data_IF_969516799573
#
_entry.id   IF_969516799573
#
_cell.length_a   1.000
_cell.length_b   1.000
_cell.length_c   1.000
_cell.angle_alpha   90.00
_cell.angle_beta   90.00
_cell.angle_gamma   90.00
#
_symmetry.space_group_name_H-M   'P 1'
#
loop_
_entity.id
_entity.type
_entity.pdbx_description
1 polymer ?
#
# COMPACT_ATOMS: atom_id res chain seq x y z
N UNK A 1 12.44 -2.24 1.72
CA UNK A 1 13.31 -1.27 1.93
C UNK A 1 12.14 -0.28 3.21
N UNK A 2 12.74 0.03 3.68
CA UNK A 2 11.53 0.77 5.15
C UNK A 2 12.17 2.48 5.88
N UNK A 3 11.02 3.10 5.37
CA UNK A 3 11.63 4.22 5.65
C UNK A 3 10.47 4.54 7.18
N UNK A 4 10.97 5.40 7.78
CA UNK A 4 9.98 5.54 9.10
C UNK A 4 9.68 7.61 8.81
N UNK A 5 8.91 7.80 8.90
CA UNK A 5 8.01 9.25 9.51
C UNK A 5 7.77 9.31 10.84
N UNK A 6 8.46 10.36 11.73
CA UNK A 6 8.24 10.65 12.82
C UNK A 6 8.71 9.08 13.48
N UNK A 7 9.83 9.37 13.31
CA UNK A 7 9.87 7.70 14.06
C UNK A 7 10.00 7.36 15.73
N UNK A 8 9.82 8.73 16.64
CA UNK A 8 9.33 8.45 17.76
C UNK A 8 7.93 8.66 18.22
N UNK A 9 7.22 8.57 17.47
CA UNK A 9 5.46 8.35 17.89
C UNK A 9 5.87 6.68 18.25
N UNK A 10 5.04 6.94 19.39
CA UNK A 10 4.98 5.45 19.82
C UNK A 10 3.18 4.61 19.24
N UNK A 11 2.17 5.65 18.81
CA UNK A 11 1.20 4.92 18.00
C UNK A 11 1.60 4.91 16.26
N UNK A 12 2.18 3.74 15.81
CA UNK A 12 2.19 4.04 14.22
C UNK A 12 1.22 3.01 13.12
N UNK A 13 1.28 3.66 11.71
CA UNK A 13 0.38 2.99 11.13
C UNK A 13 1.28 2.13 9.39
N UNK A 14 1.14 1.23 9.17
CA UNK A 14 2.17 1.06 8.30
C UNK A 14 1.44 0.60 6.76
N UNK A 15 2.15 1.49 5.78
CA UNK A 15 1.64 2.05 4.57
C UNK A 15 2.63 1.21 3.75
N UNK A 16 2.69 0.26 3.02
CA UNK A 16 2.98 -0.40 2.35
C UNK A 16 2.53 -0.90 0.33
N UNK A 17 3.70 -1.22 -0.31
CA UNK A 17 3.24 -1.63 -1.77
C UNK A 17 4.48 -2.38 -1.76
N UNK A 18 4.66 -3.14 -3.22
CA UNK A 18 5.55 -3.89 -3.49
C UNK A 18 6.37 -2.72 -4.36
N UNK A 19 7.86 -3.22 -4.73
CA UNK A 19 8.27 -2.06 -5.52
C UNK A 19 8.78 -3.02 -6.63
N UNK A 20 9.26 -4.39 -6.92
CA UNK A 20 9.30 -5.20 -7.89
C UNK A 20 8.62 -5.01 -8.94
N UNK A 21 8.95 -5.87 -10.05
CA UNK A 21 7.55 -6.27 -11.21
C UNK A 21 7.81 -7.82 -11.31
N UNK A 22 7.12 -8.50 -12.16
CA UNK A 22 6.94 -9.72 -12.41
C UNK A 22 8.39 -10.03 -13.40
N UNK A 23 8.97 -10.68 -13.50
CA UNK A 23 10.45 -10.65 -14.40
C UNK A 23 9.95 -11.63 -15.78
N UNK A 24 8.56 -11.57 -16.14
CA UNK A 24 8.29 -12.21 -17.44
C UNK A 24 7.36 -11.54 -17.64
N UNK A 25 6.32 -11.53 -18.62
CA UNK A 25 5.53 -11.29 -19.53
C UNK A 25 4.27 -12.56 -19.52
N UNK A 26 4.41 -13.59 -18.81
CA UNK A 26 3.54 -14.58 -19.20
C UNK A 26 2.33 -14.99 -19.23
N UNK A 27 1.56 -13.63 -18.77
CA UNK A 27 0.25 -13.44 -18.97
C UNK A 27 0.08 -13.18 -20.17
N UNK A 28 1.25 -12.67 -21.04
CA UNK A 28 0.34 -12.31 -22.68
C UNK A 28 -0.48 -13.11 -23.25
N UNK A 29 -1.12 -13.11 -23.81
CA UNK A 29 -1.77 -13.84 -24.78
C UNK A 29 -0.84 -14.41 -26.26
N UNK A 30 0.35 -14.06 -26.39
CA UNK A 30 1.06 -14.42 -27.47
C UNK A 30 2.19 -14.62 -26.40
N UNK A 31 2.15 -15.74 -26.63
CA UNK A 31 3.49 -16.55 -25.74
C UNK A 31 5.24 -16.38 -26.14
N UNK A 32 4.91 -15.27 -27.96
CA UNK A 32 6.28 -14.77 -27.78
C UNK A 32 6.73 -14.10 -27.34
N UNK A 33 5.88 -13.59 -26.41
CA UNK A 33 6.38 -12.30 -25.57
C UNK A 33 6.24 -12.92 -23.96
N UNK A 34 6.13 -13.62 -23.86
CA UNK A 34 6.72 -14.54 -22.28
C UNK A 34 7.67 -14.07 -21.83
N UNK A 35 8.87 -14.41 -22.67
CA UNK A 35 10.36 -13.99 -21.83
C UNK A 35 10.50 -12.40 -21.91
N UNK A 36 9.66 -11.69 -22.34
CA UNK A 36 9.79 -10.34 -22.48
C UNK A 36 9.84 -9.38 -21.34
N UNK A 37 10.38 -8.14 -21.04
CA UNK A 37 10.24 -7.43 -19.45
C UNK A 37 8.90 -6.58 -19.47
N UNK A 38 7.94 -6.67 -18.51
CA UNK A 38 7.09 -5.82 -18.12
C UNK A 38 7.48 -4.38 -17.84
N UNK A 39 6.61 -3.29 -17.92
CA UNK A 39 6.89 -2.00 -17.44
C UNK A 39 5.08 -2.33 -16.04
N UNK A 40 6.05 -2.07 -15.32
CA UNK A 40 5.65 -1.74 -13.88
C UNK A 40 5.29 -0.97 -13.01
N UNK A 41 4.80 0.28 -14.32
CA UNK A 41 4.03 1.70 -14.06
C UNK A 41 2.63 1.35 -13.22
N UNK A 42 2.11 0.38 -13.35
CA UNK A 42 1.00 0.31 -12.39
C UNK A 42 1.19 -0.81 -11.51
N UNK A 43 1.61 -2.15 -11.80
CA UNK A 43 1.71 -2.91 -10.97
C UNK A 43 3.73 -2.50 -10.64
N UNK A 44 4.27 -2.35 -9.48
CA UNK A 44 3.63 -1.83 -8.41
C UNK A 44 3.85 -0.43 -8.43
N UNK A 45 4.75 0.26 -9.38
CA UNK A 45 5.11 1.61 -9.32
C UNK A 45 4.44 2.80 -8.36
N UNK A 46 2.92 2.37 -9.08
CA UNK A 46 2.26 3.56 -8.92
C UNK A 46 1.32 3.26 -7.11
N UNK A 47 1.67 2.36 -6.58
CA UNK A 47 1.68 1.94 -5.05
C UNK A 47 2.84 2.85 -4.02
N UNK A 48 3.85 2.69 -4.97
CA UNK A 48 5.55 3.49 -4.33
C UNK A 48 5.21 4.36 -4.60
N UNK A 49 4.47 5.44 -5.98
CA UNK A 49 4.54 6.72 -6.02
C UNK A 49 3.61 7.71 -5.56
N UNK A 50 2.54 6.84 -4.95
CA UNK A 50 1.89 7.01 -3.86
C UNK A 50 1.84 7.71 -2.50
N UNK A 51 3.12 6.50 -2.13
CA UNK A 51 4.08 6.42 -0.54
C UNK A 51 5.17 7.65 -0.84
N UNK A 52 5.28 7.94 -1.77
CA UNK A 52 6.65 8.61 -2.20
C UNK A 52 5.93 10.22 -1.86
N UNK A 53 4.55 10.60 -2.44
CA UNK A 53 3.76 11.58 -2.61
C UNK A 53 3.26 12.00 -0.96
N UNK A 54 2.56 10.66 -0.31
CA UNK A 54 2.42 11.12 0.88
C UNK A 54 3.63 11.50 1.29
N UNK A 55 4.75 10.74 1.63
CA UNK A 55 6.17 11.68 2.32
C UNK A 55 6.60 12.85 2.36
N UNK A 56 5.99 13.04 1.07
CA UNK A 56 6.26 14.29 0.45
C UNK A 56 5.33 15.62 1.16
N UNK A 57 4.09 15.40 1.35
CA UNK A 57 3.08 15.81 1.50
C UNK A 57 3.36 16.03 3.33
N UNK A 58 3.15 15.20 4.00
CA UNK A 58 3.85 14.69 5.30
C UNK A 58 5.08 15.40 5.99
N UNK A 59 5.81 15.86 5.17
CA UNK A 59 7.16 16.76 5.53
C UNK A 59 6.70 18.64 5.20
N UNK A 60 5.42 18.40 4.63
CA UNK A 60 4.72 19.87 3.89
C UNK A 60 4.23 20.16 5.62
N UNK A 61 3.77 18.97 6.11
CA UNK A 61 2.71 20.01 6.92
C UNK A 61 2.57 21.42 7.91
N UNK A 62 1.75 22.18 7.71
CA UNK A 62 1.99 23.23 8.27
C UNK A 62 2.58 23.23 9.99
N UNK A 63 2.78 23.97 10.86
CA UNK A 63 2.66 23.84 12.30
C UNK A 63 0.96 23.91 12.92
N UNK A 64 0.37 22.71 13.82
CA UNK A 64 -0.81 23.28 13.97
C UNK A 64 -0.94 24.52 14.92
N UNK A 65 -0.25 25.49 14.97
CA UNK A 65 -0.11 26.62 15.96
C UNK A 65 -0.59 27.85 14.65
N UNK A 66 0.02 27.64 13.64
CA UNK A 66 -0.27 28.62 12.24
C UNK A 66 -1.71 29.15 12.14
N UNK A 67 -2.44 27.88 12.22
CA UNK A 67 -3.91 27.59 12.04
C UNK A 67 -4.44 28.61 12.84
N UNK A 68 -6.23 29.41 12.76
CA UNK A 68 -6.47 29.85 13.45
C UNK A 68 -8.54 28.37 13.87
N UNK A 69 -8.32 27.52 12.36
CA UNK A 69 -8.90 26.74 12.75
C UNK A 69 -8.84 26.15 13.39
N UNK A 70 -9.79 25.80 14.69
CA UNK A 70 -10.05 24.92 15.85
C UNK A 70 -9.66 23.07 15.45
N UNK A 71 -10.51 22.93 14.11
CA UNK A 71 -10.50 21.64 13.77
C UNK A 71 -9.34 21.03 13.12
N UNK A 72 -9.31 22.04 12.12
CA UNK A 72 -7.82 21.84 11.54
C UNK A 72 -6.32 21.81 12.17
N UNK A 73 -6.60 22.80 13.24
CA UNK A 73 -5.03 22.67 14.50
C UNK A 73 -5.27 21.19 14.95
N UNK A 74 -6.62 20.30 15.68
CA UNK A 74 -6.61 19.65 16.31
C UNK A 74 -5.87 17.92 15.08
N UNK A 75 -6.60 18.06 13.59
CA UNK A 75 -6.39 17.15 12.53
C UNK A 75 -4.85 17.59 12.86
N UNK A 76 -4.11 18.59 12.07
CA UNK A 76 -2.79 18.63 12.26
C UNK A 76 -2.13 17.98 13.56
N UNK A 77 -2.74 18.18 14.95
CA UNK A 77 -1.85 17.67 16.21
C UNK A 77 -2.16 16.17 15.98
N UNK A 78 -3.26 15.52 16.00
CA UNK A 78 -3.11 13.86 15.65
C UNK A 78 -2.74 13.39 14.59
N UNK A 79 -2.62 14.07 13.34
CA UNK A 79 -1.15 13.64 12.49
C UNK A 79 -0.04 13.32 12.84
N UNK A 80 0.66 14.53 13.55
CA UNK A 80 1.80 14.77 13.84
C UNK A 80 2.01 14.21 15.08
N UNK A 81 0.92 13.39 16.11
CA UNK A 81 1.18 12.43 16.88
C UNK A 81 1.58 11.16 16.55
N UNK A 82 1.34 10.47 14.85
CA UNK A 82 1.15 9.25 14.22
C UNK A 82 2.48 9.04 14.13
N UNK A 83 3.18 7.91 14.18
CA UNK A 83 4.41 7.73 13.17
C UNK A 83 3.48 6.64 11.90
N UNK A 84 4.48 6.60 10.77
CA UNK A 84 4.38 5.84 9.29
C UNK A 84 5.65 5.13 9.25
N UNK A 85 5.09 4.16 9.23
CA UNK A 85 6.09 2.78 8.56
C UNK A 85 5.49 3.15 7.05
N UNK A 86 6.96 3.32 6.25
CA UNK A 86 6.50 2.93 4.49
C UNK A 86 6.88 1.42 4.53
N UNK A 87 6.99 0.82 3.69
CA UNK A 87 7.47 -0.51 3.46
C UNK A 87 6.94 -0.48 2.26
N UNK A 88 8.23 -0.87 1.53
CA UNK A 88 8.44 -1.49 0.10
C UNK A 88 8.84 -2.64 -0.03
N UNK A 89 8.03 -3.83 -0.27
CA UNK A 89 8.26 -4.94 -0.39
C UNK A 89 8.91 -5.68 -1.50
N UNK A 90 9.54 -6.31 -1.81
CA UNK A 90 10.34 -6.78 -2.91
C UNK A 90 9.68 -8.35 -3.24
N UNK A 91 10.25 -9.26 -4.71
CA UNK A 91 9.80 -10.52 -4.90
C UNK A 91 8.49 -10.87 -4.46
N UNK A 92 7.18 -9.44 -4.87
CA UNK A 92 5.65 -9.88 -4.68
C UNK A 92 5.65 -11.11 -5.66
N UNK A 93 5.66 -10.58 -7.09
CA UNK A 93 5.32 -10.55 -8.33
C UNK A 93 5.97 -12.56 -8.51
N UNK A 94 7.21 -12.51 -7.82
CA UNK A 94 7.99 -13.37 -8.18
C UNK A 94 7.10 -14.37 -8.91
N UNK A 95 6.77 -15.31 -8.47
CA UNK A 95 5.68 -16.50 -8.84
C UNK A 95 6.27 -17.29 -9.16
N UNK A 96 5.45 -18.78 -9.95
CA UNK A 96 5.68 -19.56 -11.07
C UNK A 96 5.38 -19.10 -12.03
N UNK A 97 6.28 -19.38 -12.88
CA UNK A 97 6.10 -19.22 -14.44
C UNK A 97 4.88 -19.93 -15.02
N UNK A 98 3.94 -19.50 -16.21
CA UNK A 98 3.12 -20.06 -16.84
C UNK A 98 3.63 -21.22 -17.71
N UNK A 99 5.15 -21.18 -17.96
CA UNK A 99 5.62 -22.61 -18.64
C UNK A 99 6.40 -23.52 -17.56
N UNK A 100 5.84 -23.19 -16.79
CA UNK A 100 6.37 -24.24 -15.41
C UNK A 100 5.93 -25.15 -15.33
N UNK A 101 6.17 -26.21 -15.14
CA UNK A 101 5.06 -27.93 -14.90
C UNK A 101 5.40 -28.14 -13.17
N UNK A 102 5.53 -27.15 -12.16
CA UNK A 102 5.82 -26.61 -11.23
C UNK A 102 4.91 -26.69 -10.85
N UNK A 103 4.02 -26.83 -9.65
CA UNK A 103 2.89 -26.68 -8.95
C UNK A 103 3.09 -25.63 -8.29
N UNK A 104 2.40 -24.44 -8.59
CA UNK A 104 1.98 -23.21 -7.43
C UNK A 104 1.52 -23.63 -6.31
N UNK A 105 2.06 -23.84 -5.25
CA UNK A 105 1.50 -23.73 -3.86
C UNK A 105 1.15 -22.04 -3.37
N UNK A 106 1.75 -20.92 -3.97
CA UNK A 106 1.79 -19.91 -3.54
C UNK A 106 2.75 -19.46 -2.72
N UNK A 107 3.93 -20.00 -2.51
CA UNK A 107 4.94 -20.01 -1.81
C UNK A 107 5.69 -18.93 -1.86
N UNK A 108 5.63 -19.35 -3.91
CA UNK A 108 6.73 -17.82 -4.62
C UNK A 108 6.34 -17.32 -4.79
N UNK A 109 5.41 -16.60 -4.09
CA UNK A 109 4.76 -14.94 -4.60
C UNK A 109 5.03 -14.66 -2.76
N UNK A 110 5.17 -12.78 -3.15
CA UNK A 110 5.26 -12.18 -1.89
C UNK A 110 6.21 -12.66 -1.00
N UNK A 111 7.28 -12.86 -1.64
CA UNK A 111 8.71 -13.44 -1.05
C UNK A 111 9.46 -12.37 0.15
N UNK A 112 9.15 -10.95 0.07
CA UNK A 112 9.67 -9.79 1.04
C UNK A 112 8.74 -9.66 1.77
N UNK A 113 7.19 -9.56 1.72
CA UNK A 113 6.24 -9.59 2.33
C UNK A 113 6.32 -11.16 3.35
N UNK A 114 6.50 -12.37 3.20
CA UNK A 114 6.86 -13.46 3.83
C UNK A 114 7.90 -13.61 4.69
N UNK A 115 9.22 -12.73 4.44
CA UNK A 115 10.29 -12.24 4.95
C UNK A 115 10.48 -11.39 5.62
N UNK A 116 9.29 -10.16 5.52
CA UNK A 116 9.08 -9.55 6.61
C UNK A 116 8.61 -10.06 8.06
N UNK A 117 7.56 -11.09 7.62
CA UNK A 117 6.39 -11.00 8.64
C UNK A 117 7.19 -12.39 9.43
N UNK A 118 8.78 -13.18 8.93
CA UNK A 118 8.72 -13.81 10.36
C UNK A 118 10.16 -12.90 10.55
N UNK A 119 10.68 -12.11 10.37
CA UNK A 119 12.37 -11.59 10.52
C UNK A 119 11.94 -9.92 11.11
N UNK A 120 10.58 -9.38 11.16
CA UNK A 120 10.09 -7.97 12.00
C UNK A 120 10.50 -8.03 13.60
N UNK A 121 11.13 -6.89 14.25
CA UNK A 121 10.92 -7.29 15.71
C UNK A 121 9.91 -7.69 16.14
N UNK A 122 10.22 -8.30 17.49
CA UNK A 122 9.24 -8.92 17.72
C UNK A 122 8.17 -7.81 18.88
N UNK A 123 8.36 -7.27 18.84
CA UNK A 123 7.67 -5.84 19.93
C UNK A 123 6.97 -4.66 18.50
N UNK A 124 7.81 -5.16 17.31
CA UNK A 124 6.84 -4.67 16.45
C UNK A 124 5.31 -4.60 15.86
N UNK A 125 4.01 -3.79 16.10
CA UNK A 125 2.81 -3.83 16.09
C UNK A 125 2.42 -2.31 15.41
N UNK A 126 2.13 -2.65 14.50
CA UNK A 126 1.64 -1.39 14.18
C UNK A 126 0.23 -1.27 14.07
N UNK A 127 -0.38 -0.32 14.29
CA UNK A 127 -2.04 -0.52 14.66
C UNK A 127 -2.88 -0.67 13.64
N UNK A 128 -2.18 -0.55 12.52
CA UNK A 128 -3.08 -0.90 11.47
C UNK A 128 -2.02 -1.26 9.85
N UNK A 129 -1.93 -2.18 9.09
CA UNK A 129 -1.28 -1.71 8.03
C UNK A 129 -2.44 -1.39 6.83
N UNK A 130 -2.13 -0.57 5.87
CA UNK A 130 -2.88 -0.19 4.25
C UNK A 130 -1.47 -0.74 3.22
N UNK A 131 -2.10 -1.72 2.36
CA UNK A 131 -1.47 -2.11 1.06
C UNK A 131 -1.85 -0.87 -0.17
N UNK A 132 -1.33 -0.74 -1.00
CA UNK A 132 -1.71 0.10 -2.37
C UNK A 132 -0.58 -1.03 -2.96
N UNK A 133 -2.05 -1.01 -4.03
CA UNK A 133 -1.45 -2.24 -5.40
C UNK A 133 -2.26 -2.34 -6.42
N UNK A 134 -1.69 -2.28 -7.54
CA UNK A 134 -2.34 -1.14 -8.66
C UNK A 134 -3.40 -0.07 -8.47
N UNK A 135 -2.79 0.78 -8.32
CA UNK A 135 -3.68 2.10 -7.51
C UNK A 135 -3.59 3.51 -8.48
N UNK A 136 -2.76 3.00 -9.52
CA UNK A 136 -2.79 3.89 -11.00
C UNK A 136 -3.26 3.57 -12.22
N UNK A 137 -4.04 3.10 -12.63
CA UNK A 137 -5.22 3.03 -13.59
C UNK A 137 -5.66 3.98 -13.93
N UNK A 138 -6.06 3.84 -15.07
CA UNK A 138 -7.20 5.19 -15.40
C UNK A 138 -8.72 4.71 -15.03
N UNK A 139 -9.01 5.22 -14.08
CA UNK A 139 -10.66 5.35 -14.19
C UNK A 139 -10.80 4.15 -12.96
N UNK A 140 -9.78 4.07 -12.41
CA UNK A 140 -9.42 2.92 -11.19
C UNK A 140 -10.70 3.65 -10.17
N UNK A 141 -11.06 2.10 -9.91
CA UNK A 141 -12.12 2.08 -8.67
C UNK A 141 -11.92 0.67 -7.52
N UNK A 142 -11.49 1.37 -6.21
CA UNK A 142 -11.02 1.11 -5.53
C UNK A 142 -12.77 0.22 -3.98
N UNK A 143 -12.58 -0.77 -4.38
CA UNK A 143 -13.70 -1.79 -3.93
C UNK A 143 -13.27 -1.82 -2.42
N UNK A 144 -13.75 -2.89 -1.75
CA UNK A 144 -13.46 -3.05 -0.55
C UNK A 144 -13.35 -4.72 -0.42
N UNK A 145 -11.94 -4.87 -0.89
CA UNK A 145 -11.48 -6.09 -0.58
C UNK A 145 -12.04 -7.48 0.29
N UNK A 146 -11.93 -8.21 0.27
CA UNK A 146 -13.05 -9.51 0.83
C UNK A 146 -11.76 -9.92 2.04
N UNK A 147 -10.50 -10.03 2.16
CA UNK A 147 -9.66 -10.56 2.97
C UNK A 147 -9.67 -9.28 4.22
N UNK A 148 -9.60 -8.22 3.65
CA UNK A 148 -9.76 -6.65 4.41
C UNK A 148 -10.72 -6.48 5.39
N UNK A 149 -12.25 -6.88 4.81
CA UNK A 149 -13.33 -7.01 5.35
C UNK A 149 -13.75 -8.22 6.48
N UNK A 150 -12.90 -9.16 5.86
CA UNK A 150 -12.66 -10.50 7.22
C UNK A 150 -12.33 -9.59 8.36
N UNK A 151 -11.12 -9.33 8.17
CA UNK A 151 -9.89 -9.16 9.47
C UNK A 151 -9.94 -7.72 9.59
N UNK A 152 -10.05 -6.69 9.48
CA UNK A 152 -10.01 -5.16 9.53
C UNK A 152 -11.22 -4.07 8.88
N UNK A 153 -12.17 -4.95 8.85
CA UNK A 153 -13.49 -4.18 8.69
C UNK A 153 -13.60 -3.08 9.57
N UNK A 154 -13.70 -2.58 10.36
CA UNK A 154 -13.77 -1.26 10.90
C UNK A 154 -12.40 0.12 10.20
N UNK A 155 -11.34 -0.69 9.67
CA UNK A 155 -10.41 0.25 8.97
C UNK A 155 -10.13 0.25 7.68
N UNK A 156 -10.93 -0.61 6.94
CA UNK A 156 -12.03 -0.72 5.59
C UNK A 156 -13.05 0.40 6.06
N UNK A 157 -13.89 0.73 6.55
CA UNK A 157 -14.83 1.31 6.62
C UNK A 157 -14.14 2.63 7.45
N UNK A 158 -13.27 3.14 7.85
CA UNK A 158 -12.46 3.97 7.95
C UNK A 158 -12.02 4.87 6.77
N UNK A 159 -10.93 4.22 5.87
CA UNK A 159 -10.53 4.64 5.27
C UNK A 159 -11.86 5.02 3.67
N UNK A 160 -12.77 4.18 3.41
CA UNK A 160 -13.67 4.67 2.95
C UNK A 160 -14.46 5.90 3.00
N UNK A 161 -14.90 5.64 4.24
CA UNK A 161 -15.60 7.17 5.18
C UNK A 161 -14.31 8.23 5.04
N UNK A 162 -13.16 8.36 4.87
CA UNK A 162 -12.31 9.54 4.86
C UNK A 162 -12.41 9.65 3.15
N UNK A 163 -12.22 8.80 2.48
CA UNK A 163 -12.63 8.79 1.08
C UNK A 163 -13.55 9.72 0.66
N UNK A 164 -14.48 9.21 1.15
CA UNK A 164 -15.81 10.44 0.79
C UNK A 164 -15.79 11.71 1.10
N UNK A 165 -15.14 11.77 2.59
CA UNK A 165 -15.43 13.16 3.16
C UNK A 165 -14.07 14.05 2.48
N UNK A 166 -13.06 13.11 2.17
CA UNK A 166 -12.58 14.05 1.25
C UNK A 166 -12.95 14.43 -0.46
N UNK A 167 -14.12 14.04 -0.88
CA UNK A 167 -15.01 13.93 -2.20
C UNK A 167 -14.53 13.03 -3.37
N UNK A 168 -14.00 11.97 -2.40
CA UNK A 168 -13.47 11.16 -3.76
C UNK A 168 -14.20 9.89 -3.61
N UNK A 169 -15.62 9.85 -2.96
CA UNK A 169 -16.40 8.71 -2.56
C UNK A 169 -16.71 8.17 -4.06
N UNK A 170 -16.93 8.60 -5.19
CA UNK A 170 -17.26 7.65 -6.49
C UNK A 170 -15.72 6.88 -6.82
N UNK A 171 -14.97 7.30 -6.49
CA UNK A 171 -13.51 5.88 -6.52
C UNK A 171 -13.42 4.79 -5.29
N UNK A 172 -14.46 5.45 -5.03
CA UNK A 172 -13.94 4.24 -3.10
C UNK A 172 -15.67 3.57 -3.10
N UNK A 173 -16.09 2.97 -4.25
CA UNK A 173 -17.91 2.23 -3.78
C UNK A 173 -17.66 1.51 -2.91
N UNK A 174 -18.63 0.93 -2.24
CA UNK A 174 -18.60 0.37 -1.29
C UNK A 174 -18.68 -1.19 -1.91
N UNK A 175 -19.03 -1.69 -2.93
CA UNK A 175 -19.51 -3.05 -3.94
C UNK A 175 -19.41 -2.49 -5.21
N UNK A 176 -18.79 -4.03 -5.99
CA UNK A 176 -18.80 -4.24 -7.33
C UNK A 176 -20.15 -3.79 -7.97
#
# INVERSE_FOLDING_TARGET
IIAHWNPKATTRIMLCAHWDTRPWADNDPDSTNWHKPILAANDAASGVAVMLELARLLNQLPDAAVTSDADAAQTLMATRSLGIDFVCFDAEDWGIPQWSDQADDGDSWALGAQHWAKNKPGDYAPRYGILLDMVGGQGAKFYQEGMSLQFASDIVAKVWRAARQAGYGSYFPKSS
#
